data_IF_483411039355
#
_entry.id   IF_483411039355
#
_cell.length_a   1.000
_cell.length_b   1.000
_cell.length_c   1.000
_cell.angle_alpha   90.00
_cell.angle_beta   90.00
_cell.angle_gamma   90.00
#
_symmetry.space_group_name_H-M   'P 1'
#
loop_
_entity.id
_entity.type
_entity.pdbx_description
1 polymer ?
#
# COMPACT_ATOMS: atom_id res chain seq x y z
N UNK A 1 -5.70 1.98 -11.82
CA UNK A 1 -6.81 1.44 -12.12
C UNK A 1 -7.52 0.49 -11.37
N UNK A 2 -6.68 -0.45 -11.27
CA UNK A 2 -7.53 -1.64 -10.72
C UNK A 2 -7.93 -1.80 -9.63
N UNK A 3 -7.63 -0.93 -8.59
CA UNK A 3 -7.93 -0.39 -7.17
C UNK A 3 -9.10 0.74 -7.21
N UNK A 4 -9.12 1.15 -8.17
CA UNK A 4 -10.30 2.45 -8.32
C UNK A 4 -11.68 1.27 -9.25
N UNK A 5 -11.11 0.35 -10.04
CA UNK A 5 -12.24 -0.73 -10.41
C UNK A 5 -13.15 -1.27 -8.93
N UNK A 6 -12.31 -1.64 -8.21
CA UNK A 6 -12.87 -2.11 -6.61
C UNK A 6 -13.65 -1.48 -5.99
N UNK A 7 -13.29 0.02 -5.96
CA UNK A 7 -14.15 1.02 -4.98
C UNK A 7 -14.97 1.48 -6.04
N UNK A 8 -15.15 1.44 -6.89
CA UNK A 8 -16.17 1.89 -7.56
C UNK A 8 -17.81 1.55 -7.08
N UNK A 9 -19.30 1.54 -7.88
CA UNK A 9 -20.16 0.85 -6.90
C UNK A 9 -20.60 -0.29 -8.17
N UNK A 10 -21.35 -1.30 -8.14
CA UNK A 10 -21.17 -2.28 -8.56
C UNK A 10 -22.54 -2.32 -9.63
N UNK A 11 -23.13 -1.45 -9.46
CA UNK A 11 -23.98 -1.06 -10.86
C UNK A 11 -23.16 -0.25 -11.88
N UNK A 12 -22.39 -0.02 -11.78
CA UNK A 12 -21.85 0.93 -12.93
C UNK A 12 -21.06 0.08 -13.53
N UNK A 13 -20.94 0.08 -15.13
CA UNK A 13 -19.91 -0.68 -16.02
C UNK A 13 -18.98 0.36 -16.11
N UNK A 14 -17.75 -0.70 -15.96
CA UNK A 14 -16.06 -0.01 -16.48
C UNK A 14 -15.66 -0.72 -17.09
N UNK A 15 -14.74 -0.13 -18.19
CA UNK A 15 -14.63 -0.36 -19.00
C UNK A 15 -12.94 0.43 -18.97
N UNK A 16 -12.04 -1.15 -18.48
CA UNK A 16 -10.37 -1.00 -18.52
C UNK A 16 -9.53 -0.98 -19.87
N UNK A 17 -8.82 0.09 -19.87
CA UNK A 17 -8.24 0.02 -21.51
C UNK A 17 -6.48 0.01 -20.78
N UNK A 18 -5.80 -0.86 -21.94
CA UNK A 18 -4.54 -0.92 -21.30
C UNK A 18 -3.77 -0.98 -22.62
N UNK A 19 -2.70 -0.62 -22.59
CA UNK A 19 -1.64 -0.21 -23.83
C UNK A 19 -1.41 -1.94 -24.54
N UNK A 20 -0.57 -2.33 -23.38
CA UNK A 20 -0.14 -3.42 -23.57
C UNK A 20 -0.68 -4.78 -22.24
N UNK A 21 -0.19 -6.19 -22.01
CA UNK A 21 -0.45 -7.20 -21.27
C UNK A 21 -0.04 -6.23 -19.78
N UNK A 22 -0.74 -6.68 -18.97
CA UNK A 22 -0.60 -6.20 -17.23
C UNK A 22 0.57 -6.27 -16.97
N UNK A 23 1.61 -7.19 -17.55
CA UNK A 23 3.17 -7.67 -17.14
C UNK A 23 4.17 -6.95 -17.19
N UNK A 24 3.78 -6.00 -18.40
CA UNK A 24 4.88 -5.17 -19.17
C UNK A 24 4.04 -3.90 -18.43
N UNK A 25 3.35 -3.60 -17.56
CA UNK A 25 2.85 -2.36 -17.21
C UNK A 25 3.93 -2.12 -16.17
N UNK A 26 4.49 -0.61 -15.99
CA UNK A 26 5.21 0.21 -14.62
C UNK A 26 4.84 -0.39 -13.51
N UNK A 27 3.76 -0.21 -13.30
CA UNK A 27 3.31 -0.74 -12.24
C UNK A 27 3.47 -2.17 -11.55
N UNK A 28 3.44 -3.01 -12.81
CA UNK A 28 3.82 -4.18 -12.29
C UNK A 28 5.53 -4.70 -11.94
N UNK A 29 5.93 -3.56 -12.99
CA UNK A 29 7.58 -4.12 -12.73
C UNK A 29 8.28 -3.10 -11.58
N UNK A 30 7.48 -2.49 -10.72
CA UNK A 30 7.88 -1.39 -9.75
C UNK A 30 8.35 -3.07 -8.36
N UNK A 31 10.01 -2.38 -7.93
CA UNK A 31 10.59 -2.71 -7.19
C UNK A 31 10.48 -2.28 -5.66
N UNK A 32 9.88 -1.19 -5.55
CA UNK A 32 10.21 -0.41 -4.33
C UNK A 32 9.08 -0.84 -3.99
N UNK A 33 8.42 0.00 -2.80
CA UNK A 33 7.25 -0.46 -2.10
C UNK A 33 6.11 0.41 -1.88
N UNK A 34 5.04 0.69 -0.97
CA UNK A 34 4.02 1.61 -0.57
C UNK A 34 4.56 2.39 0.70
N UNK A 35 4.14 3.24 0.31
CA UNK A 35 4.38 4.25 1.84
C UNK A 35 3.46 4.14 2.37
N UNK A 36 3.28 4.48 3.97
CA UNK A 36 2.18 3.87 4.72
C UNK A 36 2.42 4.96 6.24
N UNK A 37 1.11 5.88 6.20
CA UNK A 37 1.91 6.66 7.63
C UNK A 37 1.43 5.63 8.99
N UNK A 38 2.86 5.98 9.88
CA UNK A 38 2.72 4.71 10.91
C UNK A 38 2.17 4.87 12.23
N UNK A 39 2.32 6.21 12.91
CA UNK A 39 0.98 6.75 13.46
C UNK A 39 1.12 8.63 13.36
N UNK A 40 0.37 9.10 14.49
CA UNK A 40 -0.09 10.35 14.65
C UNK A 40 1.02 11.42 14.88
N UNK A 41 2.29 10.82 15.27
CA UNK A 41 3.38 11.86 15.72
C UNK A 41 4.76 11.66 13.96
N UNK A 42 4.04 10.80 13.14
CA UNK A 42 4.71 10.46 12.13
C UNK A 42 4.05 11.63 10.78
N UNK A 43 2.89 12.06 11.21
CA UNK A 43 2.40 12.88 10.39
C UNK A 43 3.15 14.18 9.56
N UNK A 44 3.43 14.96 10.43
CA UNK A 44 4.10 15.78 10.46
C UNK A 44 6.05 15.47 8.95
N UNK A 45 6.57 14.93 10.00
CA UNK A 45 7.90 14.32 9.25
C UNK A 45 7.94 13.75 7.84
N UNK A 46 6.58 13.13 7.38
CA UNK A 46 6.40 12.79 6.27
C UNK A 46 5.92 13.75 5.26
N UNK A 47 5.05 14.66 6.07
CA UNK A 47 4.21 15.48 4.81
C UNK A 47 5.85 16.21 4.66
N UNK A 48 6.25 16.82 5.17
CA UNK A 48 7.34 17.59 5.59
C UNK A 48 8.42 16.78 4.58
N UNK A 49 8.73 15.27 4.40
CA UNK A 49 9.25 14.55 3.46
C UNK A 49 9.12 14.49 2.09
N UNK A 50 7.45 14.69 1.99
CA UNK A 50 6.83 14.33 1.06
C UNK A 50 7.15 15.83 -0.14
N UNK A 51 6.99 16.67 0.91
CA UNK A 51 6.77 17.85 0.01
C UNK A 51 8.46 18.68 -0.09
N UNK A 52 9.24 18.30 0.67
CA UNK A 52 10.51 18.79 0.33
C UNK A 52 10.84 17.40 -0.89
N UNK A 53 10.80 16.47 -1.35
CA UNK A 53 10.83 15.60 -2.54
C UNK A 53 10.24 16.24 -3.52
N UNK A 54 9.45 16.64 -3.56
CA UNK A 54 8.29 17.39 -4.95
C UNK A 54 8.82 18.95 -4.85
N UNK A 55 10.05 19.51 -4.21
CA UNK A 55 10.54 20.68 -4.52
C UNK A 55 9.84 22.03 -3.71
N UNK A 56 8.58 21.48 -3.68
CA UNK A 56 7.71 21.96 -2.25
C UNK A 56 6.73 22.85 -3.56
N UNK A 57 6.58 22.00 -4.51
CA UNK A 57 5.51 22.49 -5.96
C UNK A 57 4.77 21.61 -6.30
N UNK A 58 4.36 20.50 -4.71
CA UNK A 58 2.82 19.58 -4.48
C UNK A 58 1.56 20.34 -4.37
N UNK A 59 0.81 19.91 -4.35
CA UNK A 59 -0.23 20.80 -3.86
C UNK A 59 -0.89 20.38 -2.65
N UNK A 60 -0.35 20.95 -1.52
CA UNK A 60 -1.01 20.52 -0.06
C UNK A 60 -1.91 19.62 -0.06
N UNK A 61 -3.07 19.94 -0.06
CA UNK A 61 -3.84 19.75 0.03
C UNK A 61 -4.34 17.53 -0.67
N UNK A 62 -3.77 17.68 -1.70
CA UNK A 62 -3.39 16.34 -2.34
C UNK A 62 -2.47 15.54 -1.11
N UNK A 63 -1.37 15.88 -1.14
CA UNK A 63 -0.62 14.98 0.26
C UNK A 63 -1.05 15.33 1.29
N UNK A 64 -2.02 15.91 1.42
CA UNK A 64 -2.72 15.93 3.16
C UNK A 64 -3.58 14.38 2.74
N UNK A 65 -4.30 14.66 2.16
CA UNK A 65 -5.31 13.17 1.78
C UNK A 65 -4.26 11.99 1.45
N UNK A 66 -2.87 11.66 0.52
CA UNK A 66 -2.66 10.59 0.12
C UNK A 66 -2.66 10.08 1.70
N UNK A 67 -1.44 10.87 2.39
CA UNK A 67 -1.30 10.60 3.57
C UNK A 67 -2.22 9.89 4.87
N UNK A 68 -3.01 11.18 4.93
CA UNK A 68 -4.34 10.74 6.01
C UNK A 68 -5.04 9.18 5.73
N UNK A 69 -5.30 8.89 4.27
CA UNK A 69 -5.45 7.68 3.63
C UNK A 69 -5.06 6.16 4.08
N UNK A 70 -3.42 6.98 3.82
CA UNK A 70 -2.43 5.68 3.34
C UNK A 70 -2.69 4.07 4.28
N UNK A 71 -2.86 4.52 5.66
CA UNK A 71 -3.73 3.43 6.49
C UNK A 71 -4.63 2.22 6.10
N UNK A 72 -5.77 3.37 5.89
CA UNK A 72 -6.98 2.51 5.26
C UNK A 72 -6.87 1.70 3.57
N UNK A 73 -6.43 2.26 2.70
CA UNK A 73 -5.48 1.70 1.80
C UNK A 73 -4.93 0.36 1.96
N UNK A 74 -3.73 0.54 2.91
CA UNK A 74 -3.25 -0.72 3.06
C UNK A 74 -3.98 -1.92 3.61
N UNK A 75 -5.12 -1.48 4.55
CA UNK A 75 -5.87 -2.46 5.09
C UNK A 75 -6.45 -2.92 4.05
N UNK A 76 -7.16 -2.25 3.35
CA UNK A 76 -7.76 -2.77 1.62
C UNK A 76 -7.06 -3.59 0.70
N UNK A 77 -5.75 -3.42 0.85
CA UNK A 77 -4.78 -3.98 -0.27
C UNK A 77 -4.57 -5.53 1.00
N UNK A 78 -4.29 -5.52 2.19
CA UNK A 78 -4.35 -6.90 2.28
C UNK A 78 -5.37 -7.52 2.40
N UNK A 79 -6.96 -6.65 2.91
CA UNK A 79 -7.90 -7.40 2.48
C UNK A 79 -8.07 -8.25 1.10
N UNK A 80 -7.56 -7.25 -0.13
CA UNK A 80 -7.37 -8.24 -1.59
C UNK A 80 -6.41 -9.04 -1.72
N UNK A 81 -5.56 -9.49 -0.34
CA UNK A 81 -4.90 -10.45 -0.60
C UNK A 81 -3.13 -10.09 -0.97
N UNK A 82 -2.74 -8.97 -0.63
CA UNK A 82 -1.42 -8.41 -0.43
C UNK A 82 -0.90 -8.82 0.14
N UNK A 83 0.22 -9.80 -0.09
CA UNK A 83 1.00 -10.38 0.96
C UNK A 83 2.18 -9.18 1.39
N UNK A 84 2.15 -8.42 2.51
CA UNK A 84 3.21 -7.56 2.61
C UNK A 84 4.78 -8.97 2.91
N UNK A 85 5.87 -8.34 3.34
CA UNK A 85 6.91 -8.76 4.44
C UNK A 85 6.59 -8.42 5.72
N UNK A 86 6.56 -9.98 6.59
CA UNK A 86 6.38 -9.69 8.09
C UNK A 86 7.57 -9.32 8.56
N UNK A 87 7.46 -9.34 9.95
CA UNK A 87 8.87 -8.74 10.27
C UNK A 87 9.74 -10.59 10.88
N UNK A 88 10.76 -10.33 11.04
CA UNK A 88 11.35 -11.50 11.37
C UNK A 88 11.01 -11.85 12.95
N UNK A 89 10.35 -12.52 13.04
CA UNK A 89 9.98 -13.47 14.26
C UNK A 89 11.46 -13.91 14.81
N UNK A 90 12.59 -12.81 16.49
CA UNK A 90 13.38 -13.83 16.63
C UNK A 90 12.96 -15.28 17.00
N UNK A 91 13.68 -16.21 16.98
CA UNK A 91 13.45 -17.70 17.99
C UNK A 91 13.30 -17.86 18.42
N UNK A 92 13.15 -17.01 19.92
CA UNK A 92 12.72 -16.69 20.81
C UNK A 92 11.28 -16.95 20.85
N UNK A 93 10.07 -17.43 20.35
CA UNK A 93 8.92 -18.26 20.47
C UNK A 93 8.10 -17.43 21.74
N UNK A 94 8.02 -16.08 21.53
CA UNK A 94 7.15 -15.63 21.49
C UNK A 94 5.98 -15.04 20.56
N UNK A 95 4.83 -15.91 20.47
CA UNK A 95 3.92 -15.30 19.65
C UNK A 95 3.32 -14.43 20.34
N UNK A 96 3.14 -13.73 18.99
CA UNK A 96 2.22 -12.00 19.62
C UNK A 96 1.49 -11.95 20.24
N UNK A 97 2.00 -11.71 22.14
CA UNK A 97 1.05 -12.02 22.86
C UNK A 97 -0.56 -11.73 22.70
N UNK A 98 -1.44 -12.79 22.43
CA UNK A 98 -2.77 -12.35 22.83
C UNK A 98 -2.98 -11.76 23.91
N UNK A 99 -2.68 -10.36 24.10
CA UNK A 99 -2.91 -9.59 24.87
C UNK A 99 -4.92 -8.83 24.36
N UNK A 100 -5.59 -9.59 25.35
CA UNK A 100 -7.04 -9.34 25.60
C UNK A 100 -7.37 -8.20 24.60
N UNK A 101 -7.80 -8.65 23.03
CA UNK A 101 -8.72 -7.55 22.76
C UNK A 101 -8.69 -6.60 21.70
N UNK A 102 -7.07 -6.37 21.44
CA UNK A 102 -6.43 -5.19 20.53
C UNK A 102 -6.13 -6.13 19.45
N UNK A 103 -6.81 -5.62 18.20
CA UNK A 103 -5.82 -6.48 16.91
C UNK A 103 -4.73 -5.49 17.06
N UNK A 104 -3.99 -7.03 16.85
CA UNK A 104 -2.47 -5.91 16.34
C UNK A 104 -2.40 -5.07 15.20
N UNK A 105 -1.81 -4.10 15.61
CA UNK A 105 -1.74 -3.04 14.42
C UNK A 105 -0.53 -3.12 13.37
N UNK A 106 -1.29 -3.13 11.66
CA UNK A 106 0.07 -3.24 10.76
C UNK A 106 1.49 -3.28 11.25
N UNK A 107 1.69 -2.26 11.59
CA UNK A 107 3.22 -2.04 12.08
C UNK A 107 3.85 -2.83 13.07
N UNK A 108 3.12 -3.72 13.88
CA UNK A 108 3.41 -4.85 14.45
C UNK A 108 4.03 -5.90 13.91
N UNK A 109 2.98 -6.13 12.61
CA UNK A 109 2.96 -7.42 12.08
C UNK A 109 4.07 -7.46 10.64
N UNK A 110 3.92 -5.87 10.21
CA UNK A 110 5.11 -6.16 9.33
C UNK A 110 6.16 -5.41 9.09
N UNK A 111 7.15 -5.54 8.08
CA UNK A 111 8.24 -4.74 7.72
C UNK A 111 8.39 -3.68 7.17
N UNK A 112 8.97 -2.79 7.86
CA UNK A 112 9.11 -1.14 7.01
C UNK A 112 10.47 -1.31 6.61
N UNK A 113 10.73 -0.77 5.71
CA UNK A 113 12.03 -0.05 5.03
C UNK A 113 12.01 1.44 4.62
N UNK A 114 13.48 2.18 4.42
CA UNK A 114 13.61 3.18 4.62
C UNK A 114 13.93 3.62 2.67
N UNK A 115 13.47 4.61 2.22
CA UNK A 115 13.91 4.49 0.80
C UNK A 115 13.67 5.81 0.28
N UNK A 116 14.23 6.43 -0.43
CA UNK A 116 14.79 7.90 -1.15
C UNK A 116 14.53 8.73 -0.43
N UNK A 117 13.65 10.06 -0.08
CA UNK A 117 13.67 11.24 0.46
C UNK A 117 12.85 11.05 1.85
N UNK A 118 12.67 9.85 2.61
CA UNK A 118 11.66 9.00 3.57
C UNK A 118 12.93 9.51 5.21
N UNK A 119 12.26 10.13 5.69
CA UNK A 119 13.12 10.33 7.22
C UNK A 119 13.26 9.38 8.42
N UNK A 120 11.79 8.52 8.26
CA UNK A 120 11.94 7.06 8.76
C UNK A 120 11.28 6.28 7.83
N UNK A 121 11.75 5.05 8.22
CA UNK A 121 10.91 3.79 7.47
C UNK A 121 9.71 3.84 7.77
N UNK A 122 8.98 3.97 6.80
CA UNK A 122 7.41 4.05 5.94
C UNK A 122 6.56 3.19 5.06
N UNK A 123 7.71 2.47 4.53
CA UNK A 123 7.74 2.02 3.06
C UNK A 123 7.35 0.16 3.64
N UNK A 124 6.09 -0.40 2.99
CA UNK A 124 5.94 -1.84 3.19
C UNK A 124 6.19 -2.73 1.81
N UNK A 125 6.38 -3.35 1.89
CA UNK A 125 7.53 -3.83 0.60
C UNK A 125 7.18 -5.63 0.55
N UNK A 126 6.91 -6.36 -0.74
CA UNK A 126 6.99 -7.69 -0.95
C UNK A 126 8.95 -8.13 -1.99
N UNK A 127 9.71 -8.21 -1.04
CA UNK A 127 10.76 -8.38 -1.55
C UNK A 127 10.96 -7.36 -2.29
N UNK A 128 11.40 -7.48 -3.79
CA UNK A 128 12.14 -6.53 -4.53
C UNK A 128 11.29 -6.40 -5.63
N UNK A 129 9.41 -7.16 -5.21
CA UNK A 129 8.75 -7.74 -6.45
C UNK A 129 6.72 -7.00 -5.85
N UNK A 130 7.57 -6.07 -5.29
CA UNK A 130 6.39 -5.69 -4.44
C UNK A 130 5.35 -4.47 -5.39
N UNK A 131 5.57 -3.92 -6.78
CA UNK A 131 4.44 -4.04 -7.91
C UNK A 131 3.77 -4.97 -8.14
N UNK A 132 4.53 -6.35 -8.75
CA UNK A 132 4.08 -7.30 -9.01
C UNK A 132 3.12 -8.01 -7.87
N UNK A 133 3.36 -8.35 -6.99
CA UNK A 133 1.99 -8.95 -5.75
C UNK A 133 0.83 -7.86 -5.41
N UNK A 134 1.25 -6.93 -5.61
CA UNK A 134 -0.14 -5.73 -5.60
C UNK A 134 -0.86 -5.82 -6.83
N UNK A 135 -0.55 -5.54 -7.93
CA UNK A 135 -0.96 -5.39 -9.71
C UNK A 135 -1.34 -7.16 -9.57
N UNK A 136 -1.04 -7.89 -9.14
CA UNK A 136 -1.38 -9.65 -9.41
C UNK A 136 -2.46 -9.65 -8.48
N UNK A 137 -2.83 -9.85 -6.83
CA UNK A 137 -3.64 -9.28 -6.45
C UNK A 137 -4.76 -8.84 -6.68
N UNK A 138 -4.56 -7.36 -6.94
CA UNK A 138 -5.77 -6.51 -7.45
C UNK A 138 -6.78 -7.28 -8.70
N UNK A 139 -5.53 -7.37 -9.66
CA UNK A 139 -6.20 -8.08 -10.94
C UNK A 139 -7.36 -9.09 -10.86
N UNK A 140 -6.69 -10.29 -10.03
CA UNK A 140 -7.43 -11.17 -9.81
C UNK A 140 -8.78 -11.11 -8.99
N UNK A 141 -8.53 -10.08 -8.38
CA UNK A 141 -10.28 -9.26 -7.85
C UNK A 141 -11.27 -8.88 -8.89
N UNK A 142 -10.35 -7.72 -9.70
CA UNK A 142 -11.08 -7.57 -10.44
C UNK A 142 -11.69 -8.54 -11.81
N UNK A 143 -11.48 -9.33 -12.27
CA UNK A 143 -11.51 -10.41 -12.62
C UNK A 143 -12.80 -10.79 -12.20
N UNK A 144 -13.11 -11.07 -10.58
CA UNK A 144 -14.27 -11.57 -10.31
C UNK A 144 -15.97 -10.44 -10.90
N UNK A 145 -15.37 -9.18 -10.92
CA UNK A 145 -16.37 -8.41 -11.35
C UNK A 145 -17.50 -8.29 -12.44
N UNK A 146 -18.48 -8.72 -12.00
CA UNK A 146 -19.36 -8.95 -13.59
C UNK A 146 -19.51 -7.48 -14.28
N UNK A 147 -18.94 -6.22 -13.64
CA UNK A 147 -19.47 -5.25 -14.25
C UNK A 147 -18.26 -4.45 -14.88
N UNK A 148 -17.22 -5.38 -15.09
CA UNK A 148 -15.82 -4.98 -15.36
C UNK A 148 -15.34 -5.30 -16.61
N UNK A 149 -15.01 -5.12 -17.75
CA UNK A 149 -14.45 -5.55 -19.11
C UNK A 149 -13.38 -5.03 -19.55
#
# INVERSE_FOLDING_TARGET
>A
MLFSALSLPRDQKIIMITKSDLESSDSFLAQGGICMLHDKDDYDSYFEDTMKAGHYENRKESVDLMIRSSREIIHDLIGYGVDFQKQETDESGNEAADNGGEKAEIQDIYAFTREGAHSRPRILFHADITGKEITSKLLAQVKQLSNVT
#
